data_IF_769152310370
#
_entry.id   IF_769152310370
#
_cell.length_a   1.000
_cell.length_b   1.000
_cell.length_c   1.000
_cell.angle_alpha   90.00
_cell.angle_beta   90.00
_cell.angle_gamma   90.00
#
_symmetry.space_group_name_H-M   'P 1'
#
loop_
_entity.id
_entity.type
_entity.pdbx_description
1 polymer ?
#
# COMPACT_ATOMS: atom_id res chain seq x y z
N UNK A 1 10.37 -8.66 2.97
CA UNK A 1 10.62 -8.37 2.18
C UNK A 1 9.65 -7.22 1.57
N UNK A 2 8.00 -7.48 1.94
CA UNK A 2 7.12 -6.19 1.51
C UNK A 2 7.52 -4.79 1.51
N UNK A 3 8.12 -4.33 2.85
CA UNK A 3 8.19 -2.89 3.10
C UNK A 3 9.45 -2.94 2.41
N UNK A 4 10.20 -3.35 1.76
CA UNK A 4 11.63 -3.35 0.55
C UNK A 4 10.59 -3.08 -0.38
N UNK A 5 10.14 -3.78 -1.27
CA UNK A 5 9.50 -3.48 -2.41
C UNK A 5 8.39 -2.42 -2.06
N UNK A 6 7.84 -1.88 -1.24
CA UNK A 6 7.11 -0.94 -1.27
C UNK A 6 8.30 0.05 -1.33
N UNK A 7 8.92 0.45 -0.77
CA UNK A 7 9.97 1.27 -1.01
C UNK A 7 10.43 1.61 -1.96
N UNK A 8 10.92 0.49 -2.83
CA UNK A 8 11.44 0.38 -4.59
C UNK A 8 9.91 0.70 -5.65
N UNK A 9 8.85 0.22 -5.46
CA UNK A 9 7.70 0.68 -5.79
C UNK A 9 7.55 2.08 -5.85
N UNK A 10 7.53 2.63 -4.69
CA UNK A 10 7.06 4.10 -4.81
C UNK A 10 8.74 4.76 -5.58
N UNK A 11 9.89 4.50 -5.25
CA UNK A 11 10.90 5.15 -5.92
C UNK A 11 10.81 4.87 -7.47
N UNK A 12 10.40 3.62 -8.30
CA UNK A 12 10.26 3.48 -9.29
C UNK A 12 9.14 4.40 -10.10
N UNK A 13 7.61 4.77 -9.32
CA UNK A 13 6.32 5.47 -9.82
C UNK A 13 6.87 7.30 -9.34
N UNK A 14 7.62 7.40 -8.82
CA UNK A 14 8.09 8.92 -8.60
C UNK A 14 9.12 8.64 -9.76
N UNK A 15 9.78 8.29 -10.19
CA UNK A 15 10.64 8.33 -11.52
C UNK A 15 9.88 8.48 -12.70
N UNK A 16 10.31 9.55 -13.58
CA UNK A 16 9.62 9.66 -14.66
C UNK A 16 9.08 8.73 -16.13
N UNK A 17 9.61 7.24 -15.72
CA UNK A 17 9.82 6.41 -16.59
C UNK A 17 8.96 4.91 -16.10
N UNK A 18 8.05 4.90 -14.88
CA UNK A 18 7.33 4.56 -14.51
C UNK A 18 6.10 4.02 -15.25
N UNK A 19 6.25 2.73 -16.34
CA UNK A 19 4.97 2.30 -16.74
C UNK A 19 4.34 1.98 -15.95
N UNK A 20 2.58 2.80 -16.39
CA UNK A 20 1.81 2.69 -15.37
C UNK A 20 0.72 1.81 -16.30
N UNK A 21 0.16 0.93 -15.87
CA UNK A 21 -1.23 -0.17 -16.54
C UNK A 21 -1.88 0.67 -16.16
N UNK A 22 -3.54 0.65 -16.73
CA UNK A 22 -4.70 0.90 -16.46
C UNK A 22 -5.43 0.00 -14.89
N UNK A 23 -6.28 0.28 -14.45
CA UNK A 23 -6.58 -0.19 -12.76
C UNK A 23 -7.07 -1.43 -13.15
N UNK A 24 -6.77 -2.45 -13.08
CA UNK A 24 -7.31 -3.69 -13.05
C UNK A 24 -8.20 -3.51 -11.43
N UNK A 25 -9.62 -3.39 -11.29
CA UNK A 25 -10.47 -3.64 -10.28
C UNK A 25 -9.93 -4.94 -9.25
N UNK A 26 -9.48 -4.26 -8.23
CA UNK A 26 -9.28 -5.30 -7.03
C UNK A 26 -10.14 -5.92 -6.57
N UNK A 27 -10.08 -7.58 -6.23
CA UNK A 27 -10.92 -8.18 -5.91
C UNK A 27 -10.74 -8.57 -4.60
N UNK A 28 -9.70 -7.71 -3.96
CA UNK A 28 -9.14 -7.52 -2.47
C UNK A 28 -10.63 -7.27 -2.06
N UNK A 29 -11.39 -7.95 -1.04
CA UNK A 29 -12.58 -7.48 0.23
C UNK A 29 -12.26 -7.07 1.04
N UNK A 30 -10.49 -6.84 1.57
CA UNK A 30 -10.12 -5.63 2.04
C UNK A 30 -10.06 -4.35 1.44
N UNK A 31 -9.98 -4.20 0.23
CA UNK A 31 -9.76 -3.04 -0.64
C UNK A 31 -10.84 -2.11 -0.62
N UNK A 32 -10.35 -0.88 0.24
CA UNK A 32 -10.85 0.58 0.44
C UNK A 32 -10.84 1.30 -0.19
N UNK A 33 -11.53 2.26 -1.20
CA UNK A 33 -11.40 3.58 -1.37
C UNK A 33 -10.74 4.63 -0.50
N UNK A 34 -9.66 4.95 -1.15
CA UNK A 34 -9.22 6.14 -0.57
C UNK A 34 -9.85 7.69 -0.49
N UNK A 35 -10.56 7.56 -1.83
CA UNK A 35 -10.98 8.67 -1.87
C UNK A 35 -11.64 9.87 -0.98
N UNK A 36 -12.23 9.58 -0.11
CA UNK A 36 -12.80 9.87 1.04
C UNK A 36 -11.92 10.76 1.93
N UNK A 37 -10.19 10.21 1.60
CA UNK A 37 -9.32 10.45 2.77
C UNK A 37 -8.51 11.34 2.04
N UNK A 38 -8.95 11.60 0.87
CA UNK A 38 -7.43 12.78 -0.63
C UNK A 38 -6.32 11.76 -0.99
N UNK A 39 -7.24 10.99 -1.49
CA UNK A 39 -6.17 9.33 -2.18
C UNK A 39 -7.03 8.59 -3.31
N UNK A 40 -6.31 9.75 -4.66
CA UNK A 40 -7.19 8.80 -5.75
C UNK A 40 -6.45 7.36 -6.13
N UNK A 41 -7.22 6.44 -6.50
CA UNK A 41 -6.07 5.52 -7.28
C UNK A 41 -6.21 5.58 -8.83
N UNK A 42 -4.86 5.75 -8.97
CA UNK A 42 -4.28 5.82 -10.49
C UNK A 42 -3.89 4.49 -11.40
N UNK A 43 -3.56 3.40 -10.59
CA UNK A 43 -3.27 2.30 -11.05
C UNK A 43 -2.70 1.15 -10.23
N UNK A 44 -3.40 0.03 -10.88
CA UNK A 44 -3.06 -1.39 -9.92
C UNK A 44 -2.32 -2.17 -10.71
N UNK A 45 -0.84 -2.74 -10.23
CA UNK A 45 -0.19 -3.65 -10.64
C UNK A 45 -0.04 -5.16 -9.83
N UNK A 46 -0.05 -6.35 -10.44
CA UNK A 46 0.13 -7.66 -9.76
C UNK A 46 1.61 -7.80 -10.04
N UNK A 47 2.49 -8.01 -9.01
CA UNK A 47 4.12 -8.18 -8.92
C UNK A 47 4.00 -9.56 -8.17
N UNK A 48 4.85 -10.14 -8.81
CA UNK A 48 5.75 -11.87 -8.45
C UNK A 48 6.98 -11.36 -7.94
N UNK A 49 6.53 -11.69 -6.25
CA UNK A 49 7.73 -11.58 -5.21
C UNK A 49 8.19 -12.91 -5.55
N UNK A 50 9.41 -13.69 -5.99
CA UNK A 50 9.75 -14.90 -6.65
C UNK A 50 8.85 -15.82 -6.98
N UNK A 51 8.98 -17.10 -6.77
CA UNK A 51 8.05 -18.21 -7.26
C UNK A 51 6.68 -18.37 -6.52
N UNK A 52 6.61 -18.27 -5.69
CA UNK A 52 4.77 -18.37 -5.15
C UNK A 52 4.15 -17.03 -4.55
N UNK A 53 4.94 -15.99 -4.38
CA UNK A 53 4.16 -15.51 -3.70
C UNK A 53 3.72 -14.05 -4.82
N UNK A 54 2.22 -13.22 -4.53
CA UNK A 54 1.33 -12.41 -5.14
C UNK A 54 1.86 -11.33 -4.43
N UNK A 55 2.11 -10.15 -4.91
CA UNK A 55 2.08 -8.61 -4.40
C UNK A 55 1.09 -7.76 -5.30
N UNK A 56 0.19 -7.88 -4.54
CA UNK A 56 -0.84 -6.57 -5.33
C UNK A 56 -0.45 -4.82 -5.01
N UNK A 57 -0.51 -4.27 -6.00
CA UNK A 57 0.30 -3.13 -5.75
C UNK A 57 -0.72 -1.77 -6.05
N UNK A 58 -1.26 -1.00 -5.72
CA UNK A 58 -1.85 0.04 -5.82
C UNK A 58 -1.37 1.29 -5.75
N UNK A 59 -1.41 2.11 -6.53
CA UNK A 59 -0.86 3.37 -7.09
C UNK A 59 -1.78 4.52 -6.84
N UNK A 60 -1.73 5.33 -5.27
CA UNK A 60 -2.57 6.21 -4.97
C UNK A 60 -1.98 7.56 -5.22
N UNK A 61 -2.62 8.65 -5.80
CA UNK A 61 -1.98 10.29 -5.56
C UNK A 61 -2.96 10.96 -4.57
N UNK A 62 -1.70 11.80 -4.27
CA UNK A 62 -3.03 12.94 -3.49
C UNK A 62 -3.55 14.13 -4.25
N UNK A 63 -4.17 15.28 -3.83
CA UNK A 63 -4.46 16.28 -4.36
C UNK A 63 -2.95 16.76 -4.34
N UNK A 64 -1.61 17.15 -3.86
CA UNK A 64 -0.55 17.58 -4.64
C UNK A 64 -0.43 16.93 -5.29
N UNK A 65 -0.38 16.14 -6.11
CA UNK A 65 0.37 14.97 -7.32
C UNK A 65 1.31 13.52 -6.35
N UNK A 66 1.36 13.90 -5.10
CA UNK A 66 2.41 12.96 -4.35
C UNK A 66 1.81 11.29 -4.76
N UNK A 67 3.17 10.29 -4.87
CA UNK A 67 2.85 8.99 -4.87
C UNK A 67 2.43 8.61 -3.34
N UNK A 68 1.70 7.34 -3.09
CA UNK A 68 0.71 6.43 -1.98
C UNK A 68 0.94 5.21 -2.84
N UNK A 69 1.93 4.79 -2.01
CA UNK A 69 1.80 3.44 -3.06
C UNK A 69 1.11 2.38 -1.70
N UNK A 70 0.54 1.54 -1.59
CA UNK A 70 -0.42 0.47 -1.15
C UNK A 70 0.23 -1.40 -1.76
N UNK A 71 1.32 -1.72 -0.73
CA UNK A 71 1.58 -3.27 -1.26
C UNK A 71 0.49 -4.01 -0.54
N UNK A 72 0.12 -5.37 -0.89
CA UNK A 72 -0.46 -6.40 0.19
C UNK A 72 -0.11 -7.80 -0.22
N UNK A 73 0.38 -8.36 0.49
CA UNK A 73 0.82 -10.38 0.04
C UNK A 73 0.31 -11.47 1.17
N UNK A 74 -0.23 -12.02 0.90
CA UNK A 74 -0.24 -13.07 1.74
C UNK A 74 0.24 -13.50 2.37
N UNK A 75 0.51 -13.41 4.34
CA UNK A 75 1.24 -13.62 4.82
C UNK A 75 0.36 -14.76 5.95
N UNK A 76 0.32 -16.03 5.56
CA UNK A 76 -0.19 -17.07 6.28
C UNK A 76 0.47 -17.58 7.64
N UNK A 77 1.42 -17.41 7.69
CA UNK A 77 2.16 -17.74 9.00
C UNK A 77 3.03 -16.82 9.75
N UNK A 78 2.43 -14.91 9.19
CA UNK A 78 2.91 -13.88 9.64
C UNK A 78 1.71 -14.41 11.28
N UNK A 79 2.29 -13.66 12.44
CA UNK A 79 1.40 -13.23 13.51
C UNK A 79 0.33 -11.95 13.17
N UNK A 80 -0.94 -12.10 13.96
CA UNK A 80 -1.31 -11.02 13.49
C UNK A 80 -1.13 -9.58 14.16
N UNK A 81 -0.89 -8.53 13.43
CA UNK A 81 -0.89 -7.07 13.69
C UNK A 81 -1.40 -6.11 13.54
N UNK A 82 -2.63 -5.92 13.54
CA UNK A 82 -3.75 -5.06 12.86
C UNK A 82 -3.64 -3.79 13.16
N UNK A 83 -2.56 -3.76 13.92
CA UNK A 83 -2.69 -2.23 14.16
C UNK A 83 -0.92 -1.55 13.43
N UNK A 84 -1.10 -0.58 12.61
CA UNK A 84 0.17 -0.16 11.90
C UNK A 84 1.03 0.24 12.68
N UNK A 85 2.19 0.10 12.50
CA UNK A 85 3.29 0.09 12.61
C UNK A 85 3.82 1.27 11.68
N UNK A 86 5.02 2.30 12.24
CA UNK A 86 5.51 3.18 10.95
C UNK A 86 7.06 3.33 11.58
N UNK A 87 7.78 3.72 10.26
CA UNK A 87 9.03 3.43 9.65
C UNK A 87 9.55 4.45 8.92
N UNK A 88 10.30 5.12 9.26
CA UNK A 88 10.98 6.30 8.41
C UNK A 88 12.31 5.81 7.70
N UNK A 89 12.34 5.79 6.47
CA UNK A 89 13.33 5.38 5.71
C UNK A 89 13.92 6.70 4.67
N UNK A 90 14.68 7.55 5.27
CA UNK A 90 15.01 8.67 4.35
C UNK A 90 13.65 9.76 4.27
N UNK A 91 13.69 9.87 3.31
CA UNK A 91 12.22 11.01 3.23
C UNK A 91 10.95 9.93 2.70
N UNK A 92 11.29 8.99 3.20
CA UNK A 92 9.97 7.57 2.83
C UNK A 92 9.43 7.61 3.91
N UNK A 93 7.80 7.81 4.28
CA UNK A 93 7.18 6.79 5.33
C UNK A 93 6.29 5.90 4.92
N UNK A 94 7.00 4.89 5.68
CA UNK A 94 6.78 3.00 5.54
C UNK A 94 5.35 2.85 6.60
N UNK A 95 4.23 2.66 6.52
CA UNK A 95 3.82 1.88 7.86
C UNK A 95 3.06 0.53 6.95
N UNK A 96 3.08 0.18 8.06
CA UNK A 96 2.87 -1.48 7.83
C UNK A 96 1.97 -2.35 8.73
N UNK A 97 1.26 -3.17 8.71
CA UNK A 97 0.44 -3.87 9.51
C UNK A 97 0.28 -5.56 8.67
N UNK A 98 -0.26 -6.42 9.70
CA UNK A 98 -0.74 -8.11 9.55
C UNK A 98 -2.43 -7.85 9.81
N UNK A 99 -2.99 -8.57 8.73
CA UNK A 99 -4.41 -8.81 9.14
C UNK A 99 -4.98 -9.88 8.23
N UNK A 100 -5.80 -10.50 8.64
CA UNK A 100 -6.47 -11.55 8.26
C UNK A 100 -5.51 -12.95 7.16
N UNK A 101 -4.44 -12.89 7.86
CA UNK A 101 -3.45 -13.70 6.89
C UNK A 101 -3.03 -13.19 5.94
N UNK A 102 -2.78 -11.78 5.90
CA UNK A 102 -2.56 -10.71 4.80
C UNK A 102 -1.34 -9.92 5.73
N UNK A 103 -0.06 -9.49 4.71
CA UNK A 103 0.56 -8.38 4.98
C UNK A 103 0.68 -6.92 3.73
N UNK A 104 0.44 -5.64 5.20
CA UNK A 104 0.07 -4.66 4.39
C UNK A 104 1.36 -3.75 4.52
N UNK A 105 1.87 -2.96 3.41
CA UNK A 105 2.50 -1.86 3.57
C UNK A 105 2.54 -0.73 2.77
N UNK A 106 2.57 0.56 3.35
CA UNK A 106 1.69 1.60 2.42
C UNK A 106 3.36 2.41 2.73
N UNK A 107 3.60 3.05 1.59
CA UNK A 107 4.59 3.84 1.14
C UNK A 107 4.01 5.41 0.84
N UNK A 108 4.63 6.02 1.42
CA UNK A 108 4.80 7.53 0.71
C UNK A 108 5.64 8.47 1.39
N UNK A 109 6.00 10.08 0.62
CA UNK A 109 6.82 10.55 0.82
C UNK A 109 6.69 11.10 2.57
N UNK A 110 7.63 11.43 3.41
CA UNK A 110 7.14 11.29 4.79
C UNK A 110 6.20 12.72 5.31
N UNK A 111 6.21 14.08 4.08
CA UNK A 111 5.56 15.16 4.51
C UNK A 111 3.99 14.84 3.80
N UNK A 112 3.88 13.48 2.81
CA UNK A 112 2.69 13.35 2.28
C UNK A 112 1.62 13.26 3.21
N UNK A 113 0.32 14.43 2.62
CA UNK A 113 -1.28 14.55 3.15
C UNK A 113 -1.56 13.12 3.20
N UNK A 114 -2.16 12.81 4.21
CA UNK A 114 -3.55 12.17 4.11
C UNK A 114 -2.65 10.22 4.33
N UNK A 115 -1.57 10.05 4.45
CA UNK A 115 -0.82 9.13 3.82
C UNK A 115 -1.38 8.38 5.86
N UNK A 116 -1.43 9.02 6.87
CA UNK A 116 -1.72 8.34 8.42
C UNK A 116 -3.20 8.16 8.16
N UNK A 117 -3.92 8.78 7.90
CA UNK A 117 -5.40 8.69 7.58
C UNK A 117 -5.44 7.43 6.46
N UNK A 118 -4.96 7.39 5.57
CA UNK A 118 -5.19 6.08 5.04
C UNK A 118 -4.63 4.64 5.29
N UNK A 119 -3.51 4.77 6.23
CA UNK A 119 -3.64 3.70 7.06
C UNK A 119 -4.68 3.36 8.29
N UNK A 120 -5.18 4.65 8.57
CA UNK A 120 -6.11 4.12 9.51
C UNK A 120 -7.56 3.80 8.78
N UNK A 121 -7.92 4.17 7.68
CA UNK A 121 -9.17 4.11 7.00
C UNK A 121 -9.04 1.94 6.57
N UNK A 122 -7.78 1.90 6.03
CA UNK A 122 -6.87 0.69 5.64
C UNK A 122 -7.08 -0.30 6.84
N UNK A 123 -7.10 -0.01 8.19
CA UNK A 123 -6.99 -0.73 9.66
C UNK A 123 -8.57 -1.16 10.04
N UNK A 124 -8.95 0.40 9.99
CA UNK A 124 -10.16 0.07 10.32
C UNK A 124 -11.33 -0.76 9.38
N UNK A 125 -11.28 -0.83 7.93
CA UNK A 125 -11.91 -1.65 6.96
C UNK A 125 -11.54 -2.80 7.36
N UNK A 126 -10.58 -3.18 7.62
CA UNK A 126 -9.37 -4.64 8.06
C UNK A 126 -10.60 -5.26 9.01
N UNK A 127 -10.42 -4.55 10.17
CA UNK A 127 -11.27 -4.93 11.24
C UNK A 127 -12.56 -5.60 11.14
N UNK A 128 -13.22 -4.54 10.02
CA UNK A 128 -14.76 -4.53 10.32
C UNK A 128 -14.80 -6.32 9.30
N UNK A 129 -14.41 -6.51 8.70
CA UNK A 129 -14.28 -8.10 7.57
C UNK A 129 -13.82 -9.50 8.46
N UNK A 130 -13.66 -9.36 10.01
CA UNK A 130 -13.61 -10.11 10.34
C UNK A 130 -14.82 -10.12 11.72
#
# INVERSE_FOLDING_TARGET
MLDASAVMALTETSSPHGTSAPPLVSHDPYFTELTPVGLELVATKLRRAGSFAHIDEFDYRNADGDAVILLTARAPFAGEEPHWSAQRVGDIRLLSWTTGGKRYALAGRAGTHGLMRAADALTMTAQRAQ
#
